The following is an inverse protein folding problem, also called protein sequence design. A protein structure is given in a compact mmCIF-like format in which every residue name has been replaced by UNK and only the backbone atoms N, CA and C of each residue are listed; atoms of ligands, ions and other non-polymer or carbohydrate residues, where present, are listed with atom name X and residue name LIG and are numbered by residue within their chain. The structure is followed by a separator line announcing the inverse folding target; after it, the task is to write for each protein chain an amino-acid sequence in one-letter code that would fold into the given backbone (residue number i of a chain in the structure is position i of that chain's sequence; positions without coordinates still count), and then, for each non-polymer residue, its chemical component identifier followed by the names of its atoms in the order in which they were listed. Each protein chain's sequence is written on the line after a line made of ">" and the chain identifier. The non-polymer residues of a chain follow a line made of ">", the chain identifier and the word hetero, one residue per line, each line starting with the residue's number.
data_IF_437941433610
#
_entry.id   IF_437941433610
#
_cell.length_a   1.000
_cell.length_b   1.000
_cell.length_c   1.000
_cell.angle_alpha   90.00
_cell.angle_beta   90.00
_cell.angle_gamma   90.00
#
_symmetry.space_group_name_H-M   'P 1'
#
loop_
_entity.id
_entity.type
_entity.pdbx_description
1 polymer ?
#
# COMPACT_ATOMS: atom_id res chain seq x y z
N UNK A 1 -23.63 -46.95 40.50
CA UNK A 1 -23.17 -46.00 41.21
C UNK A 1 -22.11 -45.31 41.71
N UNK A 2 -21.93 -44.29 42.04
CA UNK A 2 -21.23 -43.59 42.39
C UNK A 2 -19.85 -43.14 41.37
N UNK A 3 -19.59 -42.29 41.07
CA UNK A 3 -18.67 -40.87 41.63
C UNK A 3 -17.87 -41.32 42.67
N UNK A 4 -16.46 -40.75 42.42
CA UNK A 4 -15.98 -39.40 42.26
C UNK A 4 -14.34 -39.58 42.11
N UNK A 5 -13.73 -38.79 42.06
CA UNK A 5 -13.45 -37.13 41.40
C UNK A 5 -12.03 -36.86 41.31
N UNK A 6 -11.78 -36.12 40.45
CA UNK A 6 -10.62 -35.50 39.95
C UNK A 6 -9.55 -34.80 40.92
N UNK A 7 -8.64 -35.17 40.83
CA UNK A 7 -7.72 -34.40 41.67
C UNK A 7 -7.36 -33.37 41.30
N UNK A 8 -7.78 -32.08 42.37
CA UNK A 8 -7.68 -30.67 42.06
C UNK A 8 -5.80 -30.49 42.07
N UNK A 9 -5.35 -30.16 41.56
CA UNK A 9 -3.94 -29.56 41.72
C UNK A 9 -4.33 -27.41 42.02
N UNK A 10 -4.39 -27.96 43.05
CA UNK A 10 -4.44 -26.18 43.92
C UNK A 10 -3.10 -25.48 43.75
N UNK A 11 -3.02 -24.71 42.56
CA UNK A 11 -2.06 -23.54 42.35
C UNK A 11 -2.53 -22.43 43.27
N UNK A 12 -1.63 -22.67 44.38
CA UNK A 12 -1.44 -21.18 45.49
C UNK A 12 -1.29 -19.62 44.49
N UNK A 13 -2.58 -19.47 44.35
CA UNK A 13 -1.97 -17.69 44.04
C UNK A 13 -0.92 -16.92 45.04
N UNK A 14 0.30 -17.34 45.08
CA UNK A 14 0.86 -15.83 45.90
C UNK A 14 0.70 -14.22 45.21
N UNK A 15 -0.40 -13.51 45.66
CA UNK A 15 -1.06 -12.14 45.16
C UNK A 15 0.26 -11.78 45.06
N UNK A 16 0.79 -11.14 44.26
CA UNK A 16 1.92 -10.09 44.35
C UNK A 16 1.06 -8.97 43.86
N UNK A 17 1.11 -8.43 45.12
CA UNK A 17 0.29 -6.87 45.13
C UNK A 17 1.19 -5.66 43.92
N UNK A 18 0.77 -5.05 43.42
CA UNK A 18 1.48 -3.95 42.84
C UNK A 18 1.44 -4.22 41.01
N UNK A 19 -0.01 -5.23 40.32
CA UNK A 19 -0.06 -5.14 39.44
C UNK A 19 -0.95 -3.88 39.31
N UNK A 20 -0.54 -2.73 38.50
CA UNK A 20 -1.20 -1.43 37.69
C UNK A 20 -2.06 -2.34 36.95
N UNK A 21 -3.73 -1.87 37.34
CA UNK A 21 -4.37 -2.01 36.03
C UNK A 21 -4.07 -1.81 34.94
N UNK A 22 -4.50 -2.93 33.82
CA UNK A 22 -4.32 -2.93 32.80
C UNK A 22 -4.74 -1.44 31.95
N UNK A 23 -3.30 -0.85 31.69
CA UNK A 23 -4.09 0.48 31.25
C UNK A 23 -4.73 0.39 30.02
N UNK A 24 -5.52 0.85 30.33
CA UNK A 24 -6.83 1.59 29.36
C UNK A 24 -5.60 1.48 27.95
N UNK A 25 -6.29 1.06 26.97
CA UNK A 25 -5.18 0.87 25.34
C UNK A 25 -5.96 2.16 24.81
N UNK A 26 -5.59 3.77 25.77
CA UNK A 26 -5.96 5.03 24.75
C UNK A 26 -4.72 4.99 23.97
N UNK A 27 -5.37 4.11 22.77
CA UNK A 27 -4.29 4.12 21.70
C UNK A 27 -5.28 5.62 20.81
N UNK A 28 -4.85 6.75 21.48
CA UNK A 28 -5.07 8.25 20.37
C UNK A 28 -4.47 7.86 19.13
N UNK A 29 -4.95 7.36 18.19
CA UNK A 29 -5.23 7.68 16.98
C UNK A 29 -6.33 8.00 16.27
N UNK A 30 -6.53 9.20 16.54
CA UNK A 30 -8.35 10.01 16.42
C UNK A 30 -8.01 10.16 15.07
N UNK A 31 -8.93 9.80 14.14
CA UNK A 31 -10.33 9.69 14.35
C UNK A 31 -10.94 8.17 13.58
N UNK A 32 -12.11 7.76 13.81
CA UNK A 32 -12.64 6.59 12.83
C UNK A 32 -12.56 7.40 11.44
N UNK A 33 -11.92 6.63 10.61
CA UNK A 33 -11.45 6.88 8.87
C UNK A 33 -13.11 6.19 8.36
N UNK A 34 -14.21 7.44 8.05
CA UNK A 34 -14.95 7.22 7.64
C UNK A 34 -14.72 6.10 6.23
N UNK A 35 -15.09 5.11 6.64
CA UNK A 35 -14.75 4.04 5.00
C UNK A 35 -15.87 4.41 4.31
N UNK A 36 -16.19 4.56 2.82
CA UNK A 36 -17.12 4.03 2.28
C UNK A 36 -17.83 2.18 2.71
N UNK A 37 -19.12 2.68 2.71
CA UNK A 37 -20.06 1.70 3.05
C UNK A 37 -19.64 0.10 2.51
N UNK A 38 -18.76 0.13 1.21
CA UNK A 38 -18.56 -1.22 1.02
C UNK A 38 -16.78 -1.87 1.33
N UNK A 39 -16.47 -0.85 2.12
CA UNK A 39 -14.93 -1.54 2.62
C UNK A 39 -15.63 -1.82 4.59
N UNK A 40 -14.89 -2.74 4.55
CA UNK A 40 -14.96 -3.18 6.14
C UNK A 40 -13.91 -3.28 6.38
N UNK A 41 -13.77 -2.84 8.22
CA UNK A 41 -12.74 -2.63 8.63
C UNK A 41 -12.68 -4.71 9.59
N UNK A 42 -11.99 -4.73 9.69
CA UNK A 42 -11.38 -5.92 10.70
C UNK A 42 -10.28 -6.11 11.58
N UNK A 43 -10.64 -5.98 12.94
CA UNK A 43 -9.69 -5.85 13.68
C UNK A 43 -9.34 -7.22 14.68
N UNK A 44 -8.56 -8.01 13.89
CA UNK A 44 -7.53 -8.84 14.25
C UNK A 44 -6.21 -8.72 14.87
N UNK A 45 -6.68 -9.72 15.77
CA UNK A 45 -5.27 -10.14 17.03
C UNK A 45 -3.70 -10.43 16.27
N UNK A 46 -3.31 -9.99 15.39
CA UNK A 46 -1.54 -10.39 15.18
C UNK A 46 -1.00 -10.75 15.90
N UNK A 47 0.40 -11.24 15.58
CA UNK A 47 1.41 -11.49 16.47
C UNK A 47 2.11 -10.32 16.84
N UNK A 48 1.56 -9.34 15.72
CA UNK A 48 2.92 -7.63 15.66
C UNK A 48 1.43 -6.67 16.03
N UNK A 49 1.33 -6.25 16.68
CA UNK A 49 0.64 -4.93 17.32
C UNK A 49 0.65 -3.84 16.29
N UNK A 50 -0.49 -2.77 16.18
CA UNK A 50 -1.68 -3.19 15.66
C UNK A 50 -1.42 -3.64 14.03
N UNK A 51 -1.88 -4.22 13.71
CA UNK A 51 -1.87 -4.61 12.22
C UNK A 51 -3.66 -5.21 11.62
N UNK A 52 -4.38 -3.94 11.79
CA UNK A 52 -5.66 -3.49 11.01
C UNK A 52 -5.63 -4.53 9.78
N UNK A 53 -6.50 -5.20 9.03
CA UNK A 53 -6.92 -5.24 7.58
C UNK A 53 -8.03 -4.95 6.97
N UNK A 54 -8.40 -4.55 6.16
CA UNK A 54 -9.55 -3.87 5.42
C UNK A 54 -10.39 -5.44 4.32
N UNK A 55 -11.42 -5.90 4.38
CA UNK A 55 -12.33 -6.36 3.72
C UNK A 55 -12.56 -5.25 2.25
N UNK A 56 -12.28 -5.13 1.06
CA UNK A 56 -12.04 -4.05 0.52
C UNK A 56 -12.89 -4.70 -0.99
N UNK A 57 -14.20 -4.36 -0.80
CA UNK A 57 -14.65 -4.86 -2.40
C UNK A 57 -14.39 -4.03 -3.49
N UNK A 58 -13.76 -4.60 -4.38
CA UNK A 58 -13.45 -3.47 -5.71
C UNK A 58 -14.91 -3.34 -6.46
N UNK A 59 -15.00 -2.17 -7.05
CA UNK A 59 -16.52 -2.29 -7.86
C UNK A 59 -16.31 -2.52 -9.36
N UNK A 60 -16.85 -3.15 -9.62
CA UNK A 60 -17.28 -4.22 -10.68
C UNK A 60 -16.72 -3.15 -12.27
N UNK A 61 -16.95 -1.93 -12.15
CA UNK A 61 -16.20 -1.15 -13.09
C UNK A 61 -14.99 -0.81 -13.30
N UNK A 62 -14.18 -1.01 -11.95
CA UNK A 62 -12.87 -0.71 -12.45
C UNK A 62 -12.35 -1.70 -12.48
N UNK A 63 -12.73 -3.11 -12.16
CA UNK A 63 -12.02 -4.17 -12.49
C UNK A 63 -12.25 -4.26 -14.29
N UNK A 64 -13.77 -4.54 -14.71
CA UNK A 64 -14.04 -4.10 -16.16
C UNK A 64 -13.45 -3.44 -16.98
N UNK A 65 -13.17 -1.92 -16.26
CA UNK A 65 -12.00 -0.97 -17.18
C UNK A 65 -10.59 -1.53 -17.24
N UNK A 66 -10.28 -1.47 -16.01
CA UNK A 66 -8.94 -2.66 -16.43
C UNK A 66 -8.15 -3.41 -16.98
N UNK A 67 -9.04 -4.85 -17.46
CA UNK A 67 -9.58 -5.69 -17.94
C UNK A 67 -9.18 -5.72 -19.53
N UNK A 68 -9.99 -4.46 -19.95
CA UNK A 68 -10.18 -4.09 -21.34
C UNK A 68 -8.72 -2.94 -21.49
N UNK A 69 -8.41 -2.32 -20.78
CA UNK A 69 -7.06 -1.58 -21.14
C UNK A 69 -5.77 -2.12 -21.07
N UNK A 70 -6.06 -3.53 -20.49
CA UNK A 70 -4.46 -4.35 -20.02
C UNK A 70 -4.67 -5.63 -20.89
N UNK A 71 -5.86 -5.64 -21.69
CA UNK A 71 -5.81 -7.54 -22.55
C UNK A 71 -4.27 -7.84 -23.21
N UNK A 72 -4.12 -6.71 -23.85
CA UNK A 72 -2.88 -6.74 -24.58
C UNK A 72 -1.26 -6.36 -24.32
N UNK A 73 -1.42 -6.17 -22.77
CA UNK A 73 -0.21 -5.90 -21.96
C UNK A 73 0.91 -6.89 -21.12
N UNK A 74 2.19 -6.76 -21.74
CA UNK A 74 2.95 -7.78 -21.31
C UNK A 74 2.94 -7.60 -19.90
N UNK A 75 3.00 -8.75 -19.30
CA UNK A 75 3.59 -8.97 -17.91
C UNK A 75 4.31 -8.31 -17.43
N UNK A 76 5.75 -8.16 -17.75
CA UNK A 76 7.09 -7.85 -18.06
C UNK A 76 7.19 -6.81 -18.81
N UNK A 77 7.39 -5.22 -18.12
CA UNK A 77 7.66 -4.35 -18.45
C UNK A 77 9.11 -3.91 -18.12
N UNK A 78 9.97 -3.13 -18.95
CA UNK A 78 11.12 -2.14 -18.71
C UNK A 78 10.64 -1.11 -18.43
N UNK A 79 10.88 -0.07 -16.90
CA UNK A 79 10.53 1.52 -17.93
C UNK A 79 12.01 2.00 -16.97
N UNK A 80 12.87 3.01 -17.85
CA UNK A 80 13.90 3.56 -17.60
C UNK A 80 14.93 2.43 -17.34
N UNK A 81 15.26 1.72 -17.78
CA UNK A 81 16.13 0.20 -17.54
C UNK A 81 15.89 -0.70 -16.11
N UNK A 82 14.81 -0.21 -15.55
CA UNK A 82 13.83 -0.94 -14.22
C UNK A 82 12.56 -1.48 -14.27
N UNK A 83 13.03 -2.97 -14.18
CA UNK A 83 11.86 -4.54 -14.03
C UNK A 83 11.29 -3.88 -13.37
N UNK A 84 9.50 -4.18 -13.29
CA UNK A 84 8.93 -4.03 -12.43
C UNK A 84 8.18 -5.38 -11.73
N UNK A 85 8.35 -5.59 -10.79
CA UNK A 85 7.98 -7.43 -9.93
C UNK A 85 6.68 -7.04 -9.45
N UNK A 86 6.24 -5.55 -8.32
CA UNK A 86 5.09 -5.77 -7.73
C UNK A 86 4.86 -4.83 -7.70
N UNK A 87 3.52 -4.24 -7.47
CA UNK A 87 2.69 -2.99 -7.37
C UNK A 87 3.09 -2.08 -6.79
N UNK A 88 3.94 -2.33 -5.61
CA UNK A 88 4.68 -1.32 -4.78
C UNK A 88 5.32 -0.69 -5.48
N UNK A 89 6.37 -0.82 -6.37
CA UNK A 89 7.24 -0.65 -7.20
C UNK A 89 6.81 1.05 -8.25
N UNK A 90 5.67 0.97 -8.26
CA UNK A 90 5.07 2.28 -8.88
C UNK A 90 5.07 3.35 -7.67
N UNK A 91 5.09 2.83 -6.48
CA UNK A 91 5.25 4.59 -5.98
C UNK A 91 6.38 5.66 -6.13
N UNK A 92 7.76 4.98 -6.40
CA UNK A 92 8.63 5.98 -7.14
C UNK A 92 8.80 6.72 -8.11
N UNK A 93 8.30 6.34 -9.20
CA UNK A 93 7.34 7.07 -10.27
C UNK A 93 6.37 7.57 -10.26
N UNK A 94 5.40 7.59 -9.42
CA UNK A 94 4.12 8.02 -8.88
C UNK A 94 4.72 9.43 -8.37
N UNK A 95 5.64 9.78 -7.38
CA UNK A 95 6.02 10.79 -6.49
C UNK A 95 7.13 11.62 -6.64
N UNK A 96 8.57 10.79 -7.54
CA UNK A 96 9.88 11.79 -7.39
C UNK A 96 10.10 11.73 -8.81
N UNK A 97 9.12 11.36 -10.03
CA UNK A 97 9.56 11.59 -11.65
C UNK A 97 8.47 12.00 -12.10
N UNK A 98 8.92 13.23 -12.83
CA UNK A 98 8.01 14.01 -14.26
C UNK A 98 7.97 12.70 -15.30
N UNK A 99 6.98 12.47 -15.46
CA UNK A 99 6.20 11.68 -16.34
C UNK A 99 5.66 12.36 -17.38
N UNK A 100 5.81 11.83 -18.20
CA UNK A 100 5.22 12.33 -19.65
C UNK A 100 3.47 11.80 -20.62
N UNK A 101 3.12 11.63 -21.50
CA UNK A 101 2.08 10.72 -21.62
C UNK A 101 1.73 9.88 -21.96
N UNK A 102 3.39 9.28 -22.54
CA UNK A 102 3.58 7.81 -22.72
C UNK A 102 4.16 6.74 -21.55
N UNK A 103 5.04 7.80 -21.17
CA UNK A 103 5.61 7.10 -19.77
C UNK A 103 4.06 7.16 -18.75
N UNK A 104 2.41 7.71 -18.57
CA UNK A 104 1.60 7.28 -18.24
C UNK A 104 0.51 6.28 -18.71
N UNK A 105 1.07 5.96 -20.08
CA UNK A 105 0.31 5.47 -20.43
C UNK A 105 1.07 3.92 -20.27
N UNK A 106 2.40 3.58 -20.14
CA UNK A 106 2.92 2.45 -20.24
C UNK A 106 2.65 2.17 -18.71
N UNK A 107 3.04 3.11 -17.54
CA UNK A 107 3.31 2.95 -16.10
C UNK A 107 1.56 2.31 -15.76
N UNK A 108 0.56 3.27 -16.46
CA UNK A 108 -1.28 3.26 -16.05
C UNK A 108 -1.34 1.70 -16.43
N UNK A 109 -0.60 1.70 -17.35
CA UNK A 109 -1.25 -0.11 -18.15
C UNK A 109 -0.75 -1.30 -16.95
N UNK A 110 0.86 -1.13 -16.75
CA UNK A 110 1.24 -1.42 -15.96
C UNK A 110 0.90 -2.00 -14.57
N UNK A 111 0.82 -0.62 -13.77
CA UNK A 111 -0.28 -0.38 -12.47
C UNK A 111 -1.61 -1.23 -12.55
N UNK A 112 -2.64 -1.03 -14.14
CA UNK A 112 -3.63 -1.55 -14.12
C UNK A 112 -3.59 -3.49 -13.77
N UNK A 113 -2.54 -4.38 -14.68
CA UNK A 113 -2.38 -5.34 -14.86
C UNK A 113 -2.05 -5.84 -13.22
N UNK A 114 -0.75 -5.29 -12.67
CA UNK A 114 -0.12 -5.67 -10.95
C UNK A 114 -1.52 -5.55 -10.37
N UNK A 115 -2.57 -4.63 -10.47
CA UNK A 115 -3.60 -4.72 -9.81
C UNK A 115 -4.70 -5.88 -9.59
N UNK A 116 -5.22 -5.81 -11.22
CA UNK A 116 -5.80 -7.14 -11.60
C UNK A 116 -5.30 -8.56 -11.19
N UNK A 117 -3.87 -8.64 -11.51
CA UNK A 117 -2.82 -9.89 -10.17
C UNK A 117 -3.15 -10.40 -9.00
N UNK A 118 -2.92 -8.97 -8.21
CA UNK A 118 -3.93 -9.34 -6.63
C UNK A 118 -5.04 -8.91 -6.44
N UNK A 119 -6.08 -8.54 -7.49
CA UNK A 119 -7.57 -8.71 -7.26
C UNK A 119 -7.60 -10.20 -7.29
N UNK A 120 -6.74 -10.75 -8.55
CA UNK A 120 -7.11 -12.72 -8.72
C UNK A 120 -6.51 -13.41 -7.81
N UNK A 121 -5.89 -13.26 -7.59
CA UNK A 121 -5.34 -14.11 -5.96
C UNK A 121 -6.38 -13.64 -4.95
N UNK A 122 -7.11 -12.91 -4.72
CA UNK A 122 -8.23 -12.50 -3.44
C UNK A 122 -7.19 -11.47 -2.11
N UNK A 123 -6.31 -10.99 -2.83
CA UNK A 123 -5.46 -9.92 -1.99
C UNK A 123 -5.84 -8.90 -1.25
N UNK A 124 -7.32 -8.74 -2.11
CA UNK A 124 -8.11 -7.19 -1.12
C UNK A 124 -9.79 -8.05 -0.14
N UNK A 125 -9.19 -9.24 -0.11
CA UNK A 125 -10.34 -9.82 0.97
C UNK A 125 -10.19 -9.88 2.58
N UNK A 126 -8.32 -9.34 2.51
CA UNK A 126 -8.05 -9.49 3.77
C UNK A 126 -6.46 -8.53 3.40
N UNK A 127 -6.66 -7.07 3.08
CA UNK A 127 -5.46 -6.15 3.26
C UNK A 127 -4.69 -5.22 4.48
N UNK A 128 -4.01 -5.60 4.74
CA UNK A 128 -3.23 -4.72 5.91
C UNK A 128 -3.34 -3.33 5.34
N UNK A 129 -3.50 -2.19 6.18
CA UNK A 129 -3.31 -1.05 6.13
C UNK A 129 -2.72 -0.23 5.86
N UNK A 130 -1.44 -0.84 6.11
CA UNK A 130 0.01 -0.20 5.10
C UNK A 130 0.68 -0.39 3.91
N UNK A 131 -0.64 -1.80 3.23
CA UNK A 131 -0.92 -2.32 1.56
C UNK A 131 -1.57 -1.19 1.33
N UNK A 132 -2.73 -1.15 1.66
CA UNK A 132 -4.32 -0.35 0.99
C UNK A 132 -3.76 0.75 1.29
N UNK A 133 -3.06 1.33 1.51
CA UNK A 133 -2.53 3.56 1.95
C UNK A 133 -1.40 3.41 0.44
N UNK A 134 -0.47 2.21 0.60
CA UNK A 134 0.67 2.35 -0.86
C UNK A 134 -0.56 2.21 -2.15
N UNK A 135 -1.18 1.38 -1.80
CA UNK A 135 -2.23 0.95 -3.16
C UNK A 135 -2.85 2.45 -3.52
N UNK A 136 -3.62 3.31 -2.37
CA UNK A 136 -4.02 3.95 -2.45
C UNK A 136 -3.21 5.16 -3.06
N UNK A 137 -2.01 5.66 -3.37
CA UNK A 137 -1.51 6.37 -4.07
C UNK A 137 -0.90 6.46 -5.43
N UNK A 138 -1.16 5.03 -5.95
CA UNK A 138 -0.95 4.47 -6.91
C UNK A 138 -1.98 4.52 -8.18
N UNK A 139 -3.33 4.12 -7.07
CA UNK A 139 -4.60 4.51 -8.27
C UNK A 139 -4.43 5.89 -8.55
N UNK A 140 -4.83 6.42 -7.01
CA UNK A 140 -5.11 8.24 -7.12
C UNK A 140 -3.85 8.81 -7.90
N UNK A 141 -3.11 8.44 -8.23
CA UNK A 141 -1.82 9.11 -9.08
C UNK A 141 -1.59 8.37 -10.43
N UNK A 142 -0.62 7.95 -11.25
CA UNK A 142 -0.31 7.25 -12.12
C UNK A 142 -1.82 6.34 -12.80
N UNK A 143 -2.68 5.37 -12.25
CA UNK A 143 -3.89 4.76 -12.71
C UNK A 143 -5.35 6.24 -13.04
N UNK A 144 -5.37 6.35 -12.55
CA UNK A 144 -5.88 7.60 -12.54
C UNK A 144 -5.56 8.92 -13.32
N UNK A 145 -4.22 9.09 -13.48
CA UNK A 145 -4.23 9.95 -14.80
C UNK A 145 -4.05 9.49 -15.87
N UNK A 146 -3.70 8.21 -15.70
CA UNK A 146 -4.38 7.32 -17.27
C UNK A 146 -5.44 7.07 -17.24
N UNK A 147 -6.54 6.82 -16.53
CA UNK A 147 -7.70 7.14 -16.75
C UNK A 147 -8.25 7.96 -17.54
N UNK A 148 -7.61 9.39 -16.68
CA UNK A 148 -8.14 10.59 -17.37
C UNK A 148 -7.44 11.10 -18.95
N UNK A 149 -6.28 10.65 -18.98
CA UNK A 149 -5.39 11.03 -20.32
C UNK A 149 -6.17 10.16 -21.71
N UNK A 150 -7.01 8.96 -21.02
CA UNK A 150 -7.32 8.00 -22.44
C UNK A 150 -8.88 8.13 -22.26
N UNK A 151 -9.61 9.36 -21.70
CA UNK A 151 -10.97 9.60 -21.97
C UNK A 151 -11.76 8.58 -21.31
N UNK A 152 -11.46 7.96 -20.09
CA UNK A 152 -12.42 7.07 -19.30
C UNK A 152 -13.75 7.52 -19.17
N UNK A 153 -14.76 7.15 -19.17
CA UNK A 153 -15.78 7.44 -18.78
C UNK A 153 -16.09 8.21 -17.32
N UNK A 154 -17.18 8.95 -17.30
CA UNK A 154 -16.86 9.58 -15.48
C UNK A 154 -16.70 8.84 -14.62
N UNK A 155 -18.17 7.53 -14.70
CA UNK A 155 -18.13 6.85 -13.70
C UNK A 155 -17.10 5.99 -13.32
N UNK A 156 -15.95 5.71 -14.27
CA UNK A 156 -14.73 4.96 -14.70
C UNK A 156 -13.79 5.60 -13.62
N UNK A 157 -13.86 7.11 -13.52
CA UNK A 157 -13.03 8.28 -12.77
C UNK A 157 -13.61 8.23 -11.39
N UNK A 158 -14.33 8.30 -11.47
CA UNK A 158 -15.11 8.58 -9.90
C UNK A 158 -15.00 7.91 -8.88
N UNK A 159 -15.24 5.77 -9.34
CA UNK A 159 -14.84 4.75 -9.10
C UNK A 159 -13.82 4.84 -8.58
N UNK A 160 -12.61 4.90 -9.55
CA UNK A 160 -10.73 4.89 -9.19
C UNK A 160 -10.51 5.71 -7.96
N UNK A 161 -11.16 7.40 -8.10
CA UNK A 161 -10.91 7.97 -7.01
C UNK A 161 -12.12 7.88 -5.71
N UNK A 162 -12.99 7.28 -5.86
CA UNK A 162 -13.50 7.01 -4.60
C UNK A 162 -12.64 5.56 -3.48
N UNK A 163 -12.10 4.29 -4.56
CA UNK A 163 -11.69 3.24 -4.31
C UNK A 163 -10.79 4.40 -3.65
N UNK A 164 -9.69 4.75 -4.18
CA UNK A 164 -8.27 5.65 -3.34
C UNK A 164 -8.30 6.14 -2.20
N UNK A 165 -9.66 7.04 -2.20
CA UNK A 165 -9.96 7.93 -1.08
C UNK A 165 -10.07 6.66 -0.04
N UNK A 166 -11.11 5.84 -0.19
CA UNK A 166 -11.49 4.74 0.52
C UNK A 166 -10.38 4.49 1.14
N UNK A 167 -9.21 3.87 0.76
CA UNK A 167 -8.04 3.27 1.45
C UNK A 167 -6.83 3.93 1.57
N UNK A 168 -6.82 5.11 1.39
CA UNK A 168 -5.38 6.53 1.50
C UNK A 168 -5.71 6.79 3.04
N UNK A 169 -4.73 6.67 3.81
CA UNK A 169 -4.50 7.18 5.44
C UNK A 169 -3.32 8.11 5.62
N UNK A 170 -2.34 7.84 5.03
CA UNK A 170 -1.55 9.01 6.03
C UNK A 170 -0.42 9.56 4.11
N UNK A 171 0.07 10.48 4.00
CA UNK A 171 1.25 10.59 2.87
C UNK A 171 2.31 10.54 3.16
N UNK A 172 2.81 10.11 4.40
CA UNK A 172 4.38 10.08 5.15
C UNK A 172 3.52 8.46 5.65
N UNK A 173 4.29 7.58 4.78
CA UNK A 173 4.80 6.34 4.90
C UNK A 173 6.04 6.03 4.16
N UNK A 174 6.99 4.93 4.86
CA UNK A 174 7.66 4.22 4.26
C UNK A 174 7.56 2.78 2.96
N UNK A 175 8.23 2.81 2.30
CA UNK A 175 7.89 1.69 0.95
C UNK A 175 9.37 1.19 1.08
N UNK A 176 10.25 0.12 0.84
CA UNK A 176 11.03 -0.60 0.34
C UNK A 176 11.26 -0.33 -1.28
N UNK A 177 12.61 0.17 -1.33
CA UNK A 177 13.37 0.55 -2.46
C UNK A 177 14.20 -0.61 -3.25
N UNK A 178 13.51 -1.22 -4.26
CA UNK A 178 14.06 -2.46 -4.56
C UNK A 178 15.48 -2.22 -5.86
N UNK A 179 15.30 -1.12 -5.92
CA UNK A 179 16.46 -0.62 -7.16
C UNK A 179 17.31 0.07 -6.62
N UNK A 180 18.11 -1.52 -6.03
CA UNK A 180 19.64 -1.51 -6.11
C UNK A 180 20.25 -1.85 -7.15
N UNK A 181 22.10 -1.45 -7.53
CA UNK A 181 22.35 -2.19 -8.63
C UNK A 181 22.40 -3.42 -8.27
N UNK A 182 22.83 -4.07 -9.61
CA UNK A 182 22.69 -5.54 -9.76
C UNK A 182 24.06 -5.71 -8.99
N UNK A 183 24.29 -6.58 -7.58
CA UNK A 183 24.97 -6.84 -6.33
C UNK A 183 25.31 -6.12 -5.39
N UNK A 184 24.26 -5.13 -4.92
CA UNK A 184 23.76 -5.09 -3.23
C UNK A 184 22.78 -5.47 -3.34
N UNK A 185 22.60 -6.76 -3.03
CA UNK A 185 21.19 -7.84 -2.39
C UNK A 185 21.85 -7.77 -0.86
N UNK A 186 22.56 -7.41 -0.45
CA UNK A 186 22.45 -7.08 1.42
C UNK A 186 21.61 -5.76 1.79
N UNK A 187 21.32 -5.11 0.90
CA UNK A 187 20.79 -4.01 1.23
C UNK A 187 19.42 -3.45 0.81
N UNK A 188 18.34 -2.87 1.79
CA UNK A 188 17.32 -3.00 1.19
C UNK A 188 16.87 -1.16 1.77
N UNK A 189 17.10 -0.21 1.14
CA UNK A 189 16.99 1.01 1.49
C UNK A 189 14.86 1.21 1.90
N UNK A 190 14.38 2.08 2.50
CA UNK A 190 13.05 2.65 2.38
C UNK A 190 13.40 3.97 2.17
N UNK A 191 12.40 3.97 1.40
CA UNK A 191 12.14 5.48 0.83
C UNK A 191 10.89 6.17 1.75
N UNK A 192 10.88 7.23 2.19
CA UNK A 192 9.60 7.98 3.02
C UNK A 192 9.05 8.56 1.85
N UNK A 193 8.08 8.33 1.82
CA UNK A 193 7.11 8.83 0.46
C UNK A 193 6.75 10.14 0.27
N UNK A 194 6.42 11.11 1.36
CA UNK A 194 6.45 12.67 1.90
C UNK A 194 7.52 13.22 1.47
N UNK A 195 8.76 12.65 1.65
CA UNK A 195 9.74 13.80 1.71
C UNK A 195 11.06 12.97 0.41
N UNK A 196 11.04 11.82 -0.17
CA UNK A 196 12.06 11.50 -0.93
C UNK A 196 13.29 10.80 0.03
N UNK A 197 13.56 11.01 1.21
CA UNK A 197 14.35 10.82 2.04
C UNK A 197 14.69 9.14 2.16
N UNK A 198 15.89 8.54 2.33
CA UNK A 198 15.68 7.46 2.12
C UNK A 198 16.34 6.82 3.78
N UNK A 199 15.52 5.87 3.91
CA UNK A 199 15.66 5.34 5.33
C UNK A 199 16.33 4.09 5.06
N UNK A 200 16.74 3.80 7.09
CA UNK A 200 17.43 2.28 6.54
C UNK A 200 19.15 2.31 5.73
N UNK A 201 19.85 3.06 5.41
CA UNK A 201 21.01 3.20 4.79
C UNK A 201 21.74 2.99 6.29
N UNK A 202 22.82 2.52 5.62
CA UNK A 202 24.17 2.01 6.06
C UNK A 202 24.69 3.61 6.34
N UNK A 203 25.92 3.85 7.32
CA UNK A 203 27.00 4.85 6.95
C UNK A 203 27.80 5.10 6.24
N UNK A 204 26.71 5.12 5.23
CA UNK A 204 27.34 5.12 3.55
C UNK A 204 27.00 6.18 2.37
N UNK A 205 27.33 7.01 1.63
CA UNK A 205 26.48 8.00 1.02
C UNK A 205 25.61 7.27 -0.23
N UNK A 206 24.71 8.23 -0.65
CA UNK A 206 23.86 7.29 -1.59
C UNK A 206 24.68 7.05 -2.80
N UNK A 207 26.06 7.74 -3.30
CA UNK A 207 26.42 7.76 -4.07
C UNK A 207 27.23 6.16 -4.49
N UNK A 208 27.94 5.97 -2.91
CA UNK A 208 28.19 4.72 -2.75
C UNK A 208 27.68 3.53 -3.00
N UNK A 209 26.24 3.57 -2.71
CA UNK A 209 24.97 2.54 -3.09
C UNK A 209 24.15 2.46 -4.09
N UNK A 210 24.95 3.18 -4.79
CA UNK A 210 24.35 3.72 -6.34
C UNK A 210 22.50 4.43 -6.33
N UNK A 211 22.53 4.77 -5.55
CA UNK A 211 21.21 5.71 -5.32
C UNK A 211 21.20 7.11 -5.99
N UNK A 212 20.38 7.00 -6.41
CA UNK A 212 19.91 8.45 -6.73
C UNK A 212 19.66 9.41 -6.00
N UNK A 213 19.78 10.67 -5.42
CA UNK A 213 19.00 11.34 -4.67
C UNK A 213 17.15 11.31 -5.54
N UNK A 214 16.35 11.43 -4.45
CA UNK A 214 14.96 11.71 -5.04
C UNK A 214 14.60 12.59 -4.02
N UNK A 215 13.77 13.55 -5.43
CA UNK A 215 12.80 15.24 -4.94
C UNK A 215 11.27 14.80 -5.48
N UNK A 216 10.76 15.44 -4.74
CA UNK A 216 8.96 15.45 -4.82
C UNK A 216 9.08 16.13 -5.93
N UNK A 217 8.36 15.51 -7.26
CA UNK A 217 7.68 16.51 -7.96
C UNK A 217 5.92 17.14 -7.86
N UNK A 218 6.11 18.53 -8.01
CA UNK A 218 4.65 18.89 -7.91
C UNK A 218 3.69 18.03 -8.72
N UNK A 219 2.65 17.87 -8.37
CA UNK A 219 1.10 17.58 -9.02
C UNK A 219 1.13 17.73 -10.56
N UNK A 220 1.11 17.00 -10.96
CA UNK A 220 0.81 16.99 -13.02
C UNK A 220 -0.28 17.74 -13.21
N UNK A 221 -1.50 17.44 -12.51
CA UNK A 221 -2.78 17.74 -13.00
C UNK A 221 -3.04 19.18 -12.51
N UNK A 222 -2.56 19.54 -11.35
CA UNK A 222 -2.99 20.86 -10.71
C UNK A 222 -3.20 22.10 -11.41
N UNK A 223 -2.79 21.98 -13.22
CA UNK A 223 -2.92 22.89 -13.88
C UNK A 223 -4.07 23.44 -14.34
N UNK A 224 -5.08 23.06 -14.29
CA UNK A 224 -6.49 23.79 -13.96
C UNK A 224 -6.81 24.86 -13.25
N UNK A 225 -6.58 26.20 -13.48
CA UNK A 225 -7.06 27.26 -12.60
C UNK A 225 -7.80 27.85 -13.72
#
# INVERSE_FOLDING_TARGET
>A
MSATENQEHSYHRTRIAGREEPKEITCIEDLPKKYPSWIKVNNFKTIFPPLTTLNVTINPIIIKYFKRQTFFTRSKSEFRGYKFFAFQELLRFNRFYELNDDDITLLGKLGMKLFLEDYSLGEYREIHYHRANKISFIIDGIILDYAKLHNASIDVINSIQELANGIKYSDDFEFSDRWLPKNNYLYSPFINYKTGKYTRIPNRSLEELGLEELHVVNCRWSKDK
#
